data_IF_621853302531
#
_entry.id   IF_621853302531
#
_cell.length_a   1.000
_cell.length_b   1.000
_cell.length_c   1.000
_cell.angle_alpha   90.00
_cell.angle_beta   90.00
_cell.angle_gamma   90.00
#
_symmetry.space_group_name_H-M   'P 1'
#
loop_
_entity.id
_entity.type
_entity.pdbx_description
1 polymer ?
#
# COMPACT_ATOMS: atom_id res chain seq x y z
N UNK A 1 53.36 16.54 -8.19
CA UNK A 1 51.76 16.86 -8.72
C UNK A 1 50.59 16.33 -7.25
N UNK A 2 50.51 15.06 -7.81
CA UNK A 2 49.34 14.53 -6.84
C UNK A 2 49.03 14.62 -5.44
N UNK A 3 49.85 15.07 -4.78
CA UNK A 3 49.88 15.10 -2.94
C UNK A 3 49.28 16.84 -2.97
N UNK A 4 49.75 17.49 -3.80
CA UNK A 4 49.08 19.24 -3.96
C UNK A 4 47.73 18.94 -4.17
N UNK A 5 47.52 18.34 -5.23
CA UNK A 5 45.96 18.14 -5.72
C UNK A 5 45.09 17.51 -4.22
N UNK A 6 45.74 16.60 -3.95
CA UNK A 6 44.83 15.97 -2.96
C UNK A 6 44.45 16.96 -1.90
N UNK A 7 45.65 17.57 -1.00
CA UNK A 7 45.36 18.50 -0.16
C UNK A 7 44.43 19.72 -0.62
N UNK A 8 44.27 20.51 -1.56
CA UNK A 8 43.00 21.32 -2.08
C UNK A 8 42.29 20.41 -2.36
N UNK A 9 41.83 19.89 -2.82
CA UNK A 9 40.00 18.67 -2.30
C UNK A 9 40.17 19.04 -1.29
N UNK A 10 40.91 18.34 -0.28
CA UNK A 10 40.67 17.79 1.36
C UNK A 10 40.17 19.36 1.83
N UNK A 11 40.71 20.69 1.60
CA UNK A 11 40.76 21.74 1.67
C UNK A 11 38.95 22.69 1.17
N UNK A 12 38.58 22.27 0.49
CA UNK A 12 36.95 22.26 -0.36
C UNK A 12 36.26 21.52 0.45
N UNK A 13 36.47 20.41 0.90
CA UNK A 13 35.56 19.62 1.88
C UNK A 13 35.17 20.32 2.99
N UNK A 14 36.61 20.49 3.46
CA UNK A 14 36.12 21.62 4.90
C UNK A 14 35.65 22.74 4.90
N UNK A 15 35.55 23.86 3.96
CA UNK A 15 34.73 24.95 4.16
C UNK A 15 33.10 24.68 3.69
N UNK A 16 32.93 23.39 3.35
CA UNK A 16 30.90 23.05 3.20
C UNK A 16 30.54 22.94 4.74
N UNK A 17 31.59 22.45 5.28
CA UNK A 17 30.94 22.47 6.68
C UNK A 17 30.52 23.93 7.45
N UNK A 18 31.34 24.66 7.20
CA UNK A 18 31.48 26.20 7.94
C UNK A 18 30.27 26.83 7.64
N UNK A 19 29.03 26.73 7.00
CA UNK A 19 28.52 27.74 6.92
C UNK A 19 27.02 26.90 7.62
N UNK A 20 26.97 25.82 7.32
CA UNK A 20 25.79 25.06 8.32
C UNK A 20 26.15 25.20 9.68
N UNK A 21 27.27 24.59 9.76
CA UNK A 21 27.59 24.42 11.24
C UNK A 21 27.19 25.98 11.97
N UNK A 22 27.29 27.50 10.99
CA UNK A 22 27.71 28.22 11.62
C UNK A 22 25.92 29.03 11.91
N UNK A 23 24.95 28.30 10.61
CA UNK A 23 23.52 28.83 10.84
C UNK A 23 22.91 27.74 11.44
N UNK A 24 23.37 26.61 12.31
CA UNK A 24 22.76 25.67 13.35
C UNK A 24 22.89 26.36 14.54
N UNK A 25 24.20 27.54 14.77
CA UNK A 25 24.67 28.11 16.07
C UNK A 25 23.62 29.61 16.25
N UNK A 26 23.66 29.84 14.69
CA UNK A 26 22.89 31.19 14.91
C UNK A 26 21.86 31.25 15.45
N UNK A 27 21.60 32.99 16.06
CA UNK A 27 19.95 33.13 16.77
C UNK A 27 19.09 33.85 15.15
N UNK A 28 19.41 34.07 14.47
CA UNK A 28 19.02 34.31 13.17
C UNK A 28 18.06 33.63 12.39
N UNK A 29 17.14 33.14 11.99
CA UNK A 29 15.81 32.72 12.00
C UNK A 29 16.20 32.83 10.22
N UNK A 30 16.21 34.04 9.67
CA UNK A 30 16.32 34.29 8.52
C UNK A 30 17.77 33.53 7.93
N UNK A 31 18.86 34.13 8.66
CA UNK A 31 19.79 32.97 8.04
C UNK A 31 19.67 31.46 7.86
N UNK A 32 19.27 31.08 9.28
CA UNK A 32 19.07 29.39 8.95
C UNK A 32 18.29 28.77 7.92
N UNK A 33 16.93 29.58 7.36
CA UNK A 33 16.10 29.50 6.86
C UNK A 33 16.81 29.26 5.05
N UNK A 34 17.43 30.75 5.29
CA UNK A 34 18.51 30.51 3.53
C UNK A 34 19.02 29.31 3.76
N UNK A 35 20.28 28.82 4.79
CA UNK A 35 21.00 28.22 4.40
C UNK A 35 20.07 26.54 4.38
N UNK A 36 18.96 26.25 4.83
CA UNK A 36 18.55 25.59 4.79
C UNK A 36 17.75 25.15 3.58
N UNK A 37 17.16 26.07 2.97
CA UNK A 37 17.06 25.94 1.49
C UNK A 37 17.94 26.22 0.58
N UNK A 38 18.74 26.26 0.74
CA UNK A 38 20.50 26.45 0.06
C UNK A 38 20.83 24.41 0.19
N UNK A 39 20.75 24.18 1.15
CA UNK A 39 20.57 22.57 1.77
C UNK A 39 19.97 22.09 0.96
N UNK A 40 18.48 22.61 0.98
CA UNK A 40 18.09 21.19 0.26
C UNK A 40 17.70 21.07 -1.05
N UNK A 41 18.10 22.63 -1.50
CA UNK A 41 18.83 22.83 -3.47
C UNK A 41 19.79 21.77 -3.42
N UNK A 42 20.73 21.13 -2.66
CA UNK A 42 21.71 20.88 -2.96
C UNK A 42 21.14 19.06 -2.52
N UNK A 43 19.92 19.05 -2.46
CA UNK A 43 19.91 17.15 -2.21
C UNK A 43 20.03 16.79 -0.02
N UNK A 44 20.79 17.61 -0.07
CA UNK A 44 21.19 17.18 1.75
C UNK A 44 19.95 17.56 2.46
N UNK A 45 18.62 17.07 2.52
CA UNK A 45 18.05 16.73 3.37
C UNK A 45 17.29 16.77 4.45
N UNK A 46 18.50 15.93 5.32
CA UNK A 46 18.93 15.24 6.35
C UNK A 46 19.25 16.74 6.91
N UNK A 47 20.24 17.08 6.66
CA UNK A 47 20.26 18.47 7.27
C UNK A 47 19.83 19.63 7.04
N UNK A 48 19.08 19.58 5.79
CA UNK A 48 18.14 21.12 5.77
C UNK A 48 16.76 20.97 6.79
N UNK A 49 16.10 19.52 7.15
CA UNK A 49 15.36 19.15 8.15
C UNK A 49 15.54 19.82 9.77
N UNK A 50 16.80 19.76 9.86
CA UNK A 50 17.47 20.32 11.26
C UNK A 50 17.41 21.71 11.30
N UNK A 51 17.42 22.02 10.13
CA UNK A 51 17.25 23.88 10.29
C UNK A 51 15.87 23.90 9.67
N UNK A 52 14.88 23.35 9.19
CA UNK A 52 13.63 23.93 8.93
C UNK A 52 13.18 23.83 10.25
N UNK A 53 13.55 22.31 11.50
CA UNK A 53 12.74 22.19 12.69
C UNK A 53 12.83 23.18 13.14
N UNK A 54 14.10 23.61 13.35
CA UNK A 54 14.52 25.36 14.38
C UNK A 54 13.48 26.75 13.65
N UNK A 55 13.55 26.47 13.06
CA UNK A 55 12.79 28.12 12.29
C UNK A 55 11.41 27.73 12.64
N UNK A 56 10.86 26.59 12.16
CA UNK A 56 9.52 26.72 11.68
C UNK A 56 8.49 27.48 12.80
N UNK A 57 8.72 26.86 14.62
CA UNK A 57 8.08 27.73 15.04
C UNK A 57 8.18 29.68 15.44
N UNK A 58 9.12 30.10 14.69
CA UNK A 58 9.41 31.15 14.53
C UNK A 58 8.64 31.72 12.91
N UNK A 59 8.58 30.70 11.92
CA UNK A 59 8.09 31.08 10.42
C UNK A 59 7.08 31.24 10.93
N UNK A 60 5.87 30.79 11.85
CA UNK A 60 4.46 30.27 11.86
C UNK A 60 3.51 31.96 11.37
N UNK A 61 2.78 31.75 10.68
CA UNK A 61 2.22 33.34 10.13
C UNK A 61 2.37 34.27 9.65
N UNK A 62 4.39 34.33 9.04
CA UNK A 62 4.96 34.68 8.26
C UNK A 62 4.72 35.10 6.68
N UNK A 63 5.23 35.58 6.17
CA UNK A 63 5.00 36.09 4.97
C UNK A 63 5.92 34.48 3.61
N UNK A 64 7.01 34.61 4.47
CA UNK A 64 7.80 32.85 3.69
C UNK A 64 6.97 31.82 4.65
N UNK A 65 6.67 31.27 5.37
CA UNK A 65 6.23 30.31 5.91
C UNK A 65 5.42 29.40 5.13
N UNK A 66 4.97 30.06 4.11
CA UNK A 66 4.26 28.81 3.02
C UNK A 66 5.54 28.25 2.64
N UNK A 67 6.37 28.72 2.09
CA UNK A 67 7.65 28.48 1.47
C UNK A 67 8.36 27.28 1.76
N UNK A 68 8.47 27.77 3.20
CA UNK A 68 8.89 27.34 4.35
C UNK A 68 8.64 25.94 5.23
N UNK A 69 7.11 26.07 4.99
CA UNK A 69 6.75 24.52 5.58
C UNK A 69 6.35 23.06 3.99
N UNK A 70 6.19 23.93 3.04
CA UNK A 70 6.20 23.20 1.88
C UNK A 70 7.76 22.71 1.80
N UNK A 71 9.25 23.11 1.65
CA UNK A 71 9.84 22.41 1.68
C UNK A 71 10.75 21.89 3.07
N UNK A 72 10.10 21.99 3.59
CA UNK A 72 10.30 21.31 5.22
C UNK A 72 9.31 19.57 5.13
N UNK A 73 8.00 19.84 4.72
CA UNK A 73 7.55 18.53 4.21
C UNK A 73 8.10 17.91 3.26
N UNK A 74 8.62 18.43 1.87
CA UNK A 74 9.30 17.80 0.81
C UNK A 74 10.42 17.13 0.88
N UNK A 75 11.28 17.64 2.25
CA UNK A 75 13.01 16.85 2.60
C UNK A 75 12.23 15.78 3.52
N UNK A 76 11.15 15.94 4.68
CA UNK A 76 10.51 14.40 5.40
C UNK A 76 10.41 13.85 4.00
N UNK A 77 9.49 13.89 3.34
CA UNK A 77 8.82 13.24 2.15
C UNK A 77 10.31 12.43 1.34
N UNK A 78 11.55 13.10 0.96
CA UNK A 78 12.13 12.78 0.25
C UNK A 78 13.87 12.20 0.97
N UNK A 79 13.83 11.82 2.71
CA UNK A 79 14.71 10.97 3.60
C UNK A 79 13.34 10.08 3.79
N UNK A 80 12.46 9.52 3.26
CA UNK A 80 11.21 8.43 3.78
C UNK A 80 10.44 8.16 5.62
N UNK A 81 11.11 9.97 5.69
CA UNK A 81 10.11 10.00 7.04
C UNK A 81 7.98 9.96 6.89
N UNK A 82 7.97 9.01 6.56
CA UNK A 82 6.50 9.37 5.44
C UNK A 82 5.08 9.44 7.01
N UNK A 83 5.71 9.39 8.19
CA UNK A 83 4.81 9.69 9.44
C UNK A 83 4.81 11.03 9.53
N UNK A 84 5.87 11.73 9.35
CA UNK A 84 5.70 13.06 9.82
C UNK A 84 5.47 13.70 8.72
N UNK A 85 5.81 13.29 7.34
CA UNK A 85 6.08 14.42 5.82
C UNK A 85 4.33 13.64 5.82
N UNK A 86 3.45 13.04 5.56
CA UNK A 86 1.65 12.94 5.75
C UNK A 86 1.42 14.33 6.34
N UNK A 87 1.66 14.22 7.95
CA UNK A 87 1.17 15.23 8.83
C UNK A 87 1.77 16.14 8.43
N UNK A 88 2.94 17.24 8.07
CA UNK A 88 3.34 18.10 7.48
C UNK A 88 2.68 18.50 6.31
N UNK A 89 3.14 17.85 5.28
CA UNK A 89 1.46 18.08 3.93
C UNK A 89 0.54 18.36 4.39
N UNK A 90 -0.68 17.58 5.24
CA UNK A 90 -1.85 17.85 5.77
C UNK A 90 -1.77 19.28 6.29
N UNK A 91 -1.04 19.54 7.23
CA UNK A 91 -0.95 20.86 8.24
C UNK A 91 -0.31 21.81 6.88
N UNK A 92 -0.02 21.88 5.92
CA UNK A 92 0.33 22.46 5.08
C UNK A 92 -1.25 22.82 3.71
N UNK A 93 -1.21 21.87 3.83
CA UNK A 93 -2.91 22.15 3.07
C UNK A 93 -4.03 22.78 3.36
N UNK A 94 -4.10 22.41 4.73
CA UNK A 94 -4.98 23.07 5.99
C UNK A 94 -4.70 24.65 5.81
N UNK A 95 -2.94 24.91 6.17
CA UNK A 95 -2.66 26.48 6.49
C UNK A 95 -2.69 27.40 5.58
N UNK A 96 -2.91 26.57 4.05
CA UNK A 96 -1.90 27.22 2.81
C UNK A 96 -2.98 27.43 1.62
N UNK A 97 -4.48 27.63 1.88
CA UNK A 97 -5.34 26.30 1.10
C UNK A 97 -5.35 26.93 -0.27
N UNK A 98 -5.09 28.38 -0.38
CA UNK A 98 -4.81 28.98 -1.56
C UNK A 98 -3.37 28.99 -2.20
N UNK A 99 -2.26 27.95 -1.52
CA UNK A 99 -1.31 28.02 -2.74
C UNK A 99 -1.14 27.35 -3.63
N UNK A 100 -0.79 27.80 -4.81
CA UNK A 100 -0.41 27.14 -5.97
C UNK A 100 0.44 25.59 -5.64
N UNK A 101 0.52 25.31 -4.56
CA UNK A 101 1.53 24.02 -3.80
C UNK A 101 1.16 22.86 -3.29
N UNK A 102 -1.10 23.54 -3.15
CA UNK A 102 -1.87 22.78 -2.38
C UNK A 102 -2.35 21.44 -3.03
N UNK A 103 -2.33 21.03 -4.47
CA UNK A 103 -3.03 19.98 -4.76
C UNK A 103 -1.82 19.15 -4.69
N UNK A 104 -0.82 19.64 -4.74
CA UNK A 104 0.61 18.43 -4.96
C UNK A 104 0.40 18.08 -3.46
N UNK A 105 0.92 19.39 -2.42
CA UNK A 105 0.84 18.31 -0.77
C UNK A 105 0.05 17.15 -0.49
N UNK A 106 -1.45 18.16 -0.61
CA UNK A 106 -2.54 17.13 -0.52
C UNK A 106 -1.91 15.68 -1.25
N UNK A 107 -1.86 15.54 -2.74
CA UNK A 107 -1.22 14.07 -3.08
C UNK A 107 0.28 13.41 -2.54
N UNK A 108 0.92 14.52 -2.20
CA UNK A 108 2.17 13.78 -1.26
C UNK A 108 1.97 13.18 -0.06
N UNK A 109 1.06 13.92 0.43
CA UNK A 109 0.78 13.64 1.81
C UNK A 109 0.05 12.48 1.96
N UNK A 110 -0.99 12.38 0.87
CA UNK A 110 -2.21 10.73 0.96
C UNK A 110 -0.80 9.59 0.75
N UNK A 111 0.23 10.10 -0.27
CA UNK A 111 0.83 9.27 -0.24
C UNK A 111 1.85 8.73 0.30
N UNK A 112 1.99 9.81 1.26
CA UNK A 112 2.90 9.35 2.82
C UNK A 112 2.05 8.43 3.21
N UNK A 113 1.15 8.65 3.64
CA UNK A 113 0.52 7.32 4.64
C UNK A 113 0.42 5.62 3.53
N UNK A 114 0.52 6.03 2.23
CA UNK A 114 0.39 5.10 1.40
C UNK A 114 1.69 3.87 1.90
N UNK A 115 3.06 4.89 1.76
CA UNK A 115 4.47 4.34 2.42
C UNK A 115 4.07 3.65 3.45
N UNK A 116 3.57 4.19 4.39
CA UNK A 116 3.13 3.68 6.17
C UNK A 116 2.48 1.93 5.94
N UNK A 117 1.58 1.71 5.02
CA UNK A 117 0.86 0.33 4.82
C UNK A 117 2.12 -0.50 4.94
N UNK A 118 1.12 -1.49 5.89
CA UNK A 118 2.14 -2.83 6.14
C UNK A 118 1.99 -3.75 5.34
N UNK A 119 2.36 -5.04 5.12
CA UNK A 119 2.24 -6.33 5.03
C UNK A 119 1.29 -6.63 5.62
N UNK A 120 0.27 -7.39 3.79
CA UNK A 120 -1.16 -8.19 3.79
C UNK A 120 -1.62 -8.49 5.06
N UNK A 121 -0.66 -9.59 5.66
CA UNK A 121 -0.55 -10.15 7.00
C UNK A 121 -0.59 -9.77 8.12
N UNK A 122 -0.58 -8.63 8.33
CA UNK A 122 -0.48 -7.29 9.30
C UNK A 122 -1.61 -6.72 9.40
N UNK A 123 -2.15 -5.81 10.87
CA UNK A 123 -3.45 -5.23 10.78
C UNK A 123 -3.36 -3.87 9.76
N UNK A 124 -4.69 -3.84 9.09
CA UNK A 124 -4.33 -3.12 7.81
C UNK A 124 -5.18 -1.47 8.15
N UNK A 125 -5.39 -1.31 9.33
CA UNK A 125 -5.79 0.10 9.57
C UNK A 125 -5.08 1.23 8.72
N UNK A 126 -3.75 1.41 8.94
CA UNK A 126 -3.20 2.23 7.81
C UNK A 126 -3.33 2.03 6.51
N UNK A 127 -3.86 1.17 6.06
CA UNK A 127 -4.00 0.98 4.60
C UNK A 127 -5.24 0.79 4.54
N UNK A 128 -6.18 1.14 5.17
CA UNK A 128 -7.76 1.83 5.08
C UNK A 128 -7.52 3.47 5.42
N UNK A 129 -7.03 3.88 5.90
CA UNK A 129 -6.21 5.65 6.68
C UNK A 129 -5.53 5.56 5.04
N UNK A 130 -4.45 5.27 4.22
CA UNK A 130 -4.11 5.70 3.15
C UNK A 130 -4.80 6.14 1.82
N UNK A 131 -5.88 4.51 1.69
CA UNK A 131 -6.62 4.67 0.89
C UNK A 131 -7.59 5.70 0.91
N UNK A 132 -8.55 6.17 1.82
CA UNK A 132 -9.15 7.26 2.36
C UNK A 132 -8.52 8.57 1.72
N UNK A 133 -7.58 8.76 2.43
CA UNK A 133 -6.84 9.76 2.26
C UNK A 133 -6.39 9.94 0.28
N UNK A 134 -6.25 8.89 -0.09
CA UNK A 134 -6.08 9.00 -1.76
C UNK A 134 -7.07 9.00 -2.09
N UNK A 135 -8.77 8.34 -1.79
CA UNK A 135 -10.05 8.89 -2.46
C UNK A 135 -10.23 10.27 -2.13
N UNK A 136 -9.89 10.68 -0.93
CA UNK A 136 -10.34 12.42 -1.10
C UNK A 136 -9.37 12.95 -1.91
N UNK A 137 -8.29 13.14 -1.90
CA UNK A 137 -6.96 13.19 -3.32
C UNK A 137 -8.34 13.30 -4.38
N UNK A 138 -8.42 12.44 -4.97
CA UNK A 138 -8.98 11.87 -6.45
C UNK A 138 -10.47 12.63 -6.03
N UNK A 139 -11.17 12.62 -5.19
CA UNK A 139 -12.62 13.23 -5.17
C UNK A 139 -12.31 15.04 -5.23
N UNK A 140 -11.48 15.62 -4.83
CA UNK A 140 -11.07 16.82 -4.44
C UNK A 140 -10.46 17.29 -5.49
N UNK A 141 -9.59 16.61 -6.86
CA UNK A 141 -8.73 17.44 -7.70
C UNK A 141 -9.26 15.81 -8.64
N UNK A 142 -10.05 16.10 -9.08
CA UNK A 142 -10.26 14.84 -10.84
C UNK A 142 -9.93 15.46 -11.69
N UNK A 143 -8.90 16.27 -11.77
CA UNK A 143 -8.85 17.30 -13.10
C UNK A 143 -6.96 16.98 -13.01
N UNK A 144 -6.49 16.35 -12.18
CA UNK A 144 -5.25 16.50 -11.46
C UNK A 144 -4.71 16.05 -11.92
N UNK A 145 -2.96 16.42 -12.06
CA UNK A 145 -2.05 15.34 -13.10
C UNK A 145 -1.52 14.24 -12.61
N UNK A 146 -1.61 14.08 -11.11
CA UNK A 146 -1.74 13.18 -10.32
C UNK A 146 -2.85 12.14 -9.92
N UNK A 147 -3.50 12.26 -10.84
CA UNK A 147 -5.01 11.33 -10.72
C UNK A 147 -4.63 10.05 -11.25
N UNK A 148 -3.98 9.63 -12.08
CA UNK A 148 -3.39 8.45 -12.63
C UNK A 148 -2.38 7.63 -11.67
N UNK A 149 -1.48 8.51 -10.70
CA UNK A 149 -1.06 7.59 -10.03
C UNK A 149 -1.74 7.39 -8.88
N UNK A 150 -2.42 8.83 -8.47
CA UNK A 150 -3.61 8.52 -7.19
C UNK A 150 -4.39 6.95 -7.30
N UNK A 151 -4.77 6.56 -8.68
CA UNK A 151 -5.57 5.66 -8.66
C UNK A 151 -5.28 4.45 -8.94
N UNK A 152 -3.40 4.29 -9.13
CA UNK A 152 -2.90 3.10 -9.26
C UNK A 152 -2.75 2.93 -7.44
N UNK A 153 -2.25 3.86 -6.68
CA UNK A 153 -1.95 3.76 -5.20
C UNK A 153 -3.00 2.79 -4.64
N UNK A 154 -4.46 3.76 -5.05
CA UNK A 154 -5.45 3.23 -4.48
C UNK A 154 -6.07 1.41 -4.85
N UNK A 155 -5.56 1.31 -6.01
CA UNK A 155 -5.48 -0.25 -6.20
C UNK A 155 -4.47 -1.05 -5.57
N UNK A 156 -3.44 -0.44 -5.73
CA UNK A 156 -2.21 -1.27 -5.20
C UNK A 156 -3.06 -1.96 -3.24
N UNK A 157 -3.54 -0.83 -2.77
CA UNK A 157 -3.58 -0.71 -1.40
C UNK A 157 -4.79 -1.73 -1.30
N UNK A 158 -5.86 -1.50 -2.35
CA UNK A 158 -6.98 -2.82 -1.91
C UNK A 158 -6.34 -4.09 -2.41
N UNK A 159 -5.48 -4.33 -3.62
CA UNK A 159 -5.40 -5.75 -3.80
C UNK A 159 -4.75 -5.97 -2.84
N UNK A 160 -3.83 -5.68 -1.68
CA UNK A 160 -3.66 -5.82 -0.42
C UNK A 160 -4.08 -6.45 0.73
N UNK A 161 -5.63 -4.99 1.01
CA UNK A 161 -6.57 -5.73 1.55
C UNK A 161 -7.55 -6.95 1.14
N UNK A 162 -7.50 -7.49 -0.55
CA UNK A 162 -7.75 -8.36 -1.15
C UNK A 162 -6.81 -9.62 -0.65
N UNK A 163 -5.92 -9.79 -0.58
CA UNK A 163 -4.83 -10.96 -0.34
C UNK A 163 -4.77 -11.13 1.08
N UNK A 164 -5.25 -10.38 2.00
CA UNK A 164 -5.57 -10.71 3.26
C UNK A 164 -6.41 -11.18 3.72
N UNK A 165 -7.96 -10.77 2.86
CA UNK A 165 -9.26 -11.33 3.32
C UNK A 165 -9.34 -12.97 2.24
N UNK A 166 -8.85 -13.00 1.22
CA UNK A 166 -8.42 -14.26 0.73
C UNK A 166 -7.63 -15.38 1.69
N UNK A 167 -6.49 -14.90 2.11
CA UNK A 167 -6.11 -15.51 3.01
C UNK A 167 -5.97 -16.40 4.54
N UNK A 168 -7.34 -15.30 4.40
CA UNK A 168 -8.22 -15.88 5.75
C UNK A 168 -8.97 -16.64 5.62
N UNK A 169 -9.77 -16.73 4.36
CA UNK A 169 -10.42 -17.31 3.77
C UNK A 169 -9.94 -18.92 3.44
N UNK A 170 -8.65 -19.05 3.32
CA UNK A 170 -8.45 -19.92 2.39
C UNK A 170 -7.44 -20.86 3.49
N UNK A 171 -7.19 -20.12 4.84
CA UNK A 171 -6.84 -20.89 6.09
C UNK A 171 -7.60 -21.87 6.59
N UNK A 172 -9.04 -21.58 6.14
CA UNK A 172 -10.21 -22.44 6.99
C UNK A 172 -9.52 -23.96 6.06
N UNK A 173 -9.31 -24.01 4.64
CA UNK A 173 -9.09 -25.23 3.78
C UNK A 173 -7.87 -25.77 4.38
N UNK A 174 -6.95 -24.83 5.32
CA UNK A 174 -5.54 -25.58 5.36
C UNK A 174 -5.75 -26.22 6.90
N UNK A 175 -6.33 -25.57 7.54
CA UNK A 175 -6.77 -26.39 8.83
C UNK A 175 -8.02 -27.63 8.76
N UNK A 176 -8.25 -28.07 7.55
CA UNK A 176 -9.48 -29.11 7.39
C UNK A 176 -10.59 -28.53 7.57
N UNK A 177 -11.36 -27.36 8.14
CA UNK A 177 -12.55 -26.64 8.39
C UNK A 177 -13.22 -26.69 6.85
N UNK A 178 -13.18 -27.49 6.24
CA UNK A 178 -14.10 -27.64 4.79
C UNK A 178 -15.20 -26.96 4.53
N UNK A 179 -16.43 -26.86 5.57
CA UNK A 179 -17.28 -26.22 5.80
C UNK A 179 -17.03 -24.70 5.56
N UNK A 180 -16.70 -24.32 6.87
CA UNK A 180 -16.51 -23.02 6.93
C UNK A 180 -15.23 -22.19 5.75
N UNK A 181 -14.35 -23.09 5.19
CA UNK A 181 -13.83 -22.48 3.74
C UNK A 181 -14.41 -22.50 2.84
N UNK A 182 -15.59 -23.27 2.19
CA UNK A 182 -16.59 -23.00 1.66
C UNK A 182 -17.51 -21.33 1.50
N UNK A 183 -17.54 -21.40 2.47
CA UNK A 183 -18.43 -20.40 3.43
C UNK A 183 -17.53 -18.91 3.06
N UNK A 184 -16.65 -18.81 3.15
CA UNK A 184 -15.60 -17.70 3.61
C UNK A 184 -15.41 -17.68 2.17
N UNK A 185 -14.87 -18.76 1.24
CA UNK A 185 -14.62 -18.07 0.34
C UNK A 185 -15.92 -17.73 -0.95
N UNK A 186 -16.80 -18.40 -0.68
CA UNK A 186 -18.38 -17.60 -1.24
C UNK A 186 -18.13 -15.95 -0.99
N UNK A 187 -17.89 -15.65 0.28
CA UNK A 187 -18.24 -14.71 0.93
C UNK A 187 -16.83 -13.86 0.48
N UNK A 188 -15.62 -13.91 0.24
CA UNK A 188 -14.89 -13.40 -0.66
C UNK A 188 -15.14 -13.37 -1.98
N UNK A 189 -15.39 -14.22 -2.71
CA UNK A 189 -15.43 -14.16 -4.17
C UNK A 189 -17.25 -12.69 -4.18
N UNK A 190 -17.90 -13.15 -3.58
CA UNK A 190 -18.87 -11.85 -3.29
C UNK A 190 -18.59 -10.68 -2.95
N UNK A 191 -17.35 -10.27 -1.93
CA UNK A 191 -17.37 -8.93 -1.43
C UNK A 191 -16.41 -8.42 -2.38
N UNK A 192 -15.52 -9.29 -3.21
CA UNK A 192 -14.71 -8.80 -3.87
C UNK A 192 -14.60 -9.59 -5.77
N UNK A 193 -15.65 -9.45 -6.59
CA UNK A 193 -16.02 -9.19 -7.49
C UNK A 193 -14.77 -9.33 -9.16
N UNK A 194 -13.88 -8.40 -8.44
CA UNK A 194 -13.00 -8.08 -9.61
C UNK A 194 -11.66 -8.50 -8.91
N UNK A 195 -11.32 -9.11 -8.15
CA UNK A 195 -10.15 -9.73 -7.38
C UNK A 195 -9.26 -10.50 -8.11
N UNK A 196 -8.28 -10.53 -8.46
CA UNK A 196 -7.38 -10.94 -9.27
C UNK A 196 -7.07 -12.41 -8.40
N UNK A 197 -7.42 -12.52 -6.84
CA UNK A 197 -7.33 -14.16 -6.80
C UNK A 197 -8.38 -14.68 -6.67
N UNK A 198 -9.34 -14.38 -7.47
CA UNK A 198 -10.83 -15.28 -7.85
C UNK A 198 -10.71 -16.50 -8.20
N UNK A 199 -9.54 -16.79 -9.11
CA UNK A 199 -9.39 -18.21 -9.70
C UNK A 199 -8.82 -19.12 -8.72
N UNK A 200 -7.92 -18.76 -7.51
CA UNK A 200 -7.42 -19.56 -6.89
C UNK A 200 -8.53 -19.45 -5.65
N UNK A 201 -9.51 -18.60 -5.46
CA UNK A 201 -10.76 -18.65 -4.40
C UNK A 201 -11.75 -19.82 -5.00
N UNK A 202 -11.56 -19.71 -6.76
CA UNK A 202 -12.89 -20.65 -6.82
C UNK A 202 -11.96 -22.12 -6.86
N UNK A 203 -10.61 -22.72 -6.96
CA UNK A 203 -9.76 -23.31 -6.89
C UNK A 203 -9.80 -24.02 -5.50
N UNK A 204 -9.62 -23.47 -3.90
CA UNK A 204 -9.92 -23.98 -2.61
C UNK A 204 -11.22 -23.51 -2.68
N UNK A 205 -12.17 -23.57 -3.13
CA UNK A 205 -13.55 -23.54 -2.89
C UNK A 205 -14.02 -25.05 -3.15
N UNK A 206 -13.76 -25.73 -4.57
CA UNK A 206 -13.77 -26.65 -5.07
C UNK A 206 -12.79 -27.89 -4.39
N UNK A 207 -11.68 -27.69 -3.58
CA UNK A 207 -10.93 -28.52 -2.81
C UNK A 207 -11.56 -28.95 -1.62
N UNK A 208 -12.17 -27.28 -1.33
CA UNK A 208 -12.72 -27.80 0.17
C UNK A 208 -13.91 -28.71 0.28
N UNK A 209 -14.82 -28.28 -1.02
CA UNK A 209 -16.19 -28.82 -1.09
C UNK A 209 -15.60 -30.55 -1.74
N UNK A 210 -14.94 -30.54 -2.18
CA UNK A 210 -14.51 -32.32 -2.64
C UNK A 210 -14.10 -32.48 -1.06
N UNK A 211 -12.92 -32.31 -0.57
CA UNK A 211 -12.32 -33.04 0.93
C UNK A 211 -13.53 -33.01 1.76
N UNK A 212 -14.87 -32.39 1.93
CA UNK A 212 -16.11 -32.50 2.64
C UNK A 212 -16.62 -33.35 2.17
N UNK A 213 -17.24 -33.45 0.63
CA UNK A 213 -17.83 -35.12 0.10
C UNK A 213 -17.29 -35.98 0.52
N UNK A 214 -15.85 -36.03 0.41
CA UNK A 214 -15.15 -37.32 0.68
C UNK A 214 -15.06 -37.61 2.37
N UNK A 215 -14.63 -36.96 2.87
CA UNK A 215 -15.26 -37.22 4.01
C UNK A 215 -16.22 -36.94 5.21
N UNK A 216 -17.62 -37.63 4.33
CA UNK A 216 -18.73 -37.04 4.99
C UNK A 216 -19.21 -38.69 4.99
N UNK A 217 -20.04 -38.86 5.93
CA UNK A 217 -20.94 -39.92 6.14
C UNK A 217 -21.89 -39.92 5.05
N UNK A 218 -22.64 -41.74 4.96
CA UNK A 218 -22.99 -42.06 3.32
C UNK A 218 -24.14 -41.11 3.15
N UNK A 219 -25.47 -40.74 4.22
CA UNK A 219 -26.44 -39.90 3.85
C UNK A 219 -26.06 -38.39 3.46
N UNK A 220 -25.08 -37.66 3.79
CA UNK A 220 -24.92 -36.83 3.24
C UNK A 220 -23.06 -36.81 1.99
N UNK A 221 -23.23 -37.73 1.50
CA UNK A 221 -22.17 -37.55 0.37
C UNK A 221 -22.68 -37.42 -0.76
N UNK A 222 -23.68 -37.41 -1.18
CA UNK A 222 -24.25 -37.59 -2.58
C UNK A 222 -24.20 -36.28 -3.12
N UNK A 223 -25.23 -35.36 -2.11
CA UNK A 223 -25.53 -34.12 -1.93
C UNK A 223 -24.02 -33.60 -2.24
N UNK A 224 -23.27 -33.42 -1.48
CA UNK A 224 -21.75 -33.13 -1.25
C UNK A 224 -20.92 -32.62 -1.87
N UNK A 225 -21.18 -34.69 -3.17
CA UNK A 225 -20.53 -34.55 -3.90
C UNK A 225 -20.71 -33.92 -5.95
N UNK A 226 -22.47 -33.38 -5.68
CA UNK A 226 -22.91 -32.61 -6.12
C UNK A 226 -22.45 -31.11 -6.45
N UNK A 227 -22.80 -31.36 -4.93
CA UNK A 227 -21.77 -29.37 -4.49
C UNK A 227 -20.32 -29.43 -5.08
N UNK A 228 -19.84 -29.99 -5.09
CA UNK A 228 -18.23 -30.14 -5.59
C UNK A 228 -18.02 -30.28 -6.69
N UNK A 229 -19.01 -30.67 -8.04
CA UNK A 229 -19.00 -30.60 -9.03
C UNK A 229 -19.28 -29.70 -9.75
N UNK A 230 -20.46 -28.65 -8.92
CA UNK A 230 -20.78 -27.15 -9.26
C UNK A 230 -19.73 -26.31 -8.92
N UNK A 231 -19.11 -26.43 -7.65
CA UNK A 231 -17.52 -25.87 -7.84
C UNK A 231 -16.63 -25.86 -8.83
N UNK A 232 -16.41 -27.48 -9.62
CA UNK A 232 -15.55 -27.42 -10.53
C UNK A 232 -16.13 -26.88 -11.81
N UNK A 233 -17.25 -26.96 -11.60
CA UNK A 233 -17.71 -26.03 -12.95
C UNK A 233 -17.90 -24.71 -13.25
N UNK A 234 -17.85 -24.22 -11.79
CA UNK A 234 -18.12 -22.65 -11.59
C UNK A 234 -16.31 -21.99 -11.93
N UNK A 235 -15.18 -22.94 -11.29
CA UNK A 235 -13.32 -22.69 -12.04
C UNK A 235 -13.58 -22.45 -13.53
N UNK A 236 -14.36 -23.60 -14.19
CA UNK A 236 -13.80 -23.80 -15.63
C UNK A 236 -14.75 -23.53 -16.09
N UNK A 237 -15.63 -22.56 -15.56
CA UNK A 237 -16.15 -21.48 -15.98
C UNK A 237 -15.89 -20.51 -16.22
N UNK A 238 -15.11 -19.52 -15.41
CA UNK A 238 -14.53 -19.21 -14.89
C UNK A 238 -12.87 -18.06 -15.63
N UNK A 239 -12.15 -19.90 -15.80
CA UNK A 239 -11.03 -19.92 -16.36
C UNK A 239 -11.00 -21.09 -17.09
N UNK A 240 -11.34 -21.68 -18.62
CA UNK A 240 -11.20 -23.31 -19.19
C UNK A 240 -9.78 -23.45 -19.21
N UNK A 241 -8.79 -22.88 -18.88
CA UNK A 241 -7.51 -22.78 -18.98
C UNK A 241 -6.67 -22.38 -17.91
N UNK A 242 -7.27 -23.00 -16.56
CA UNK A 242 -6.69 -22.22 -15.29
C UNK A 242 -5.75 -23.58 -15.04
N UNK A 243 -4.45 -22.67 -14.37
CA UNK A 243 -3.28 -23.03 -13.60
C UNK A 243 -3.56 -24.52 -12.81
N UNK A 244 -4.63 -24.73 -12.17
CA UNK A 244 -5.40 -25.89 -11.05
C UNK A 244 -6.02 -26.99 -12.37
N UNK A 245 -5.75 -26.53 -13.74
CA UNK A 245 -6.85 -27.64 -14.51
C UNK A 245 -6.72 -28.84 -14.09
N UNK A 246 -5.64 -29.54 -14.37
CA UNK A 246 -4.90 -31.08 -14.30
C UNK A 246 -5.47 -31.47 -12.87
N UNK A 247 -5.28 -30.46 -11.22
CA UNK A 247 -5.73 -31.09 -10.07
C UNK A 247 -7.30 -30.64 -10.08
N UNK A 248 -7.74 -30.29 -10.84
CA UNK A 248 -9.45 -30.19 -10.65
C UNK A 248 -10.19 -30.85 -11.49
N UNK A 249 -9.49 -31.73 -12.49
CA UNK A 249 -9.87 -32.44 -13.36
C UNK A 249 -9.49 -34.43 -12.84
N UNK A 250 -8.34 -34.20 -12.23
CA UNK A 250 -8.46 -35.60 -11.23
C UNK A 250 -9.31 -35.50 -9.67
N UNK A 251 -9.71 -34.23 -9.19
CA UNK A 251 -11.21 -33.99 -8.65
C UNK A 251 -12.62 -34.69 -9.13
N UNK A 252 -12.25 -34.10 -10.50
CA UNK A 252 -14.17 -34.44 -10.95
C UNK A 252 -13.86 -35.93 -11.47
N UNK A 253 -12.85 -36.40 -11.54
CA UNK A 253 -12.82 -37.68 -12.12
C UNK A 253 -13.16 -38.86 -10.67
N UNK A 254 -12.79 -38.43 -9.90
CA UNK A 254 -12.88 -39.48 -8.71
C UNK A 254 -14.59 -38.80 -8.12
N UNK A 255 -15.37 -37.63 -7.94
CA UNK A 255 -16.38 -37.07 -8.04
C UNK A 255 -17.58 -38.19 -8.44
N UNK A 256 -17.11 -38.14 -10.25
CA UNK A 256 -17.99 -38.51 -11.02
C UNK A 256 -18.15 -40.34 -10.83
N UNK A 257 -17.01 -40.65 -10.49
CA UNK A 257 -16.81 -42.31 -9.98
C UNK A 257 -17.29 -42.19 -8.58
N UNK A 258 -17.41 -41.73 -7.77
CA UNK A 258 -18.35 -41.69 -6.38
C UNK A 258 -19.40 -40.97 -6.77
N UNK A 259 -20.25 -40.79 -7.46
CA UNK A 259 -21.35 -40.38 -7.69
C UNK A 259 -22.11 -41.60 -8.35
N UNK A 260 -21.32 -42.72 -8.76
CA UNK A 260 -22.01 -43.34 -9.19
C UNK A 260 -22.95 -44.73 -8.56
N UNK A 261 -22.08 -44.45 -7.57
CA UNK A 261 -22.84 -45.37 -6.16
C UNK A 261 -23.79 -45.42 -5.83
N UNK A 262 -24.72 -43.92 -6.17
CA UNK A 262 -25.55 -43.02 -5.48
C UNK A 262 -26.91 -43.37 -6.81
N UNK A 263 -26.30 -43.47 -8.31
CA UNK A 263 -27.19 -43.88 -9.20
C UNK A 263 -28.04 -44.85 -9.58
N UNK A 264 -27.86 -45.73 -8.21
CA UNK A 264 -29.01 -47.00 -8.53
C UNK A 264 -29.70 -47.48 -7.49
#
# INVERSE_FOLDING_TARGET
MNKFFALITVLLFLSSCSEYQKALKSEDVAVKFDVATKTFEKGKYEKAIRLFEQVAPAYKGKPQAEKMFYLYSQALYKTKQYYLAGYQFESFASSYPKSEKVEEAVFLGAKSFSKLSPVYSLDQTDTQKATDKMQNFIDTYPSSQYFAEANAVIKELRVKVEKKEFENAKQYNTISDFKAAQIALDNFISDFPGTPYKEEALFYKLDSAYKLAVNSIPQKMNERLLNAKSAYSSLIKFNSSTKYKSKADVMLAQIDKDLQQFSK
#
